data_IF_041484693278
#
_entry.id   IF_041484693278
#
_cell.length_a   1.000
_cell.length_b   1.000
_cell.length_c   1.000
_cell.angle_alpha   90.00
_cell.angle_beta   90.00
_cell.angle_gamma   90.00
#
_symmetry.space_group_name_H-M   'P 1'
#
loop_
_entity.id
_entity.type
_entity.pdbx_description
1 polymer ?
#
# COMPACT_ATOMS: atom_id res chain seq x y z
N UNK A 1 12.81 10.39 10.09
CA UNK A 1 13.31 9.17 8.95
C UNK A 1 14.44 9.14 8.51
N UNK A 2 15.13 8.34 8.64
CA UNK A 2 16.84 8.89 8.75
C UNK A 2 17.27 7.91 7.74
N UNK A 3 16.58 7.60 6.88
CA UNK A 3 17.30 6.50 5.21
C UNK A 3 16.29 6.88 3.78
N UNK A 4 16.64 6.24 3.36
CA UNK A 4 16.96 6.90 1.83
C UNK A 4 15.87 5.29 1.83
N UNK A 5 14.63 5.43 0.77
CA UNK A 5 13.33 4.91 0.62
C UNK A 5 13.85 4.07 -0.42
N UNK A 6 13.60 2.78 -0.47
CA UNK A 6 13.46 1.94 -1.42
C UNK A 6 11.95 1.91 -2.58
N UNK A 7 12.37 1.57 -4.09
CA UNK A 7 11.49 2.14 -4.69
C UNK A 7 11.20 0.74 -5.57
N UNK A 8 10.75 -0.30 -5.61
CA UNK A 8 10.49 -1.56 -6.23
C UNK A 8 9.36 -2.18 -6.46
N UNK A 9 9.32 -3.04 -7.43
CA UNK A 9 8.27 -3.96 -7.76
C UNK A 9 8.31 -5.58 -7.27
N UNK A 10 7.19 -6.55 -7.42
CA UNK A 10 7.17 -7.72 -6.53
C UNK A 10 6.26 -7.97 -6.99
N UNK A 11 6.10 -9.86 -7.44
CA UNK A 11 5.23 -10.52 -6.97
C UNK A 11 4.43 -10.59 -5.52
N UNK A 12 5.51 -11.19 -4.70
CA UNK A 12 5.61 -11.33 -3.35
C UNK A 12 6.62 -10.03 -2.98
N UNK A 13 5.96 -8.92 -2.40
CA UNK A 13 6.50 -7.65 -1.85
C UNK A 13 7.32 -8.34 -0.49
N UNK A 14 6.71 -8.69 0.41
CA UNK A 14 6.65 -9.45 1.71
C UNK A 14 8.32 -9.96 1.95
N UNK A 15 8.41 -11.39 0.28
CA UNK A 15 9.48 -12.39 0.34
C UNK A 15 10.73 -11.55 0.00
N UNK A 16 10.33 -10.62 -0.70
CA UNK A 16 11.33 -9.52 -1.03
C UNK A 16 11.87 -8.70 -0.09
N UNK A 17 11.02 -8.32 0.72
CA UNK A 17 11.51 -7.14 1.83
C UNK A 17 12.58 -7.67 2.90
N UNK A 18 11.82 -9.47 3.51
CA UNK A 18 13.02 -10.69 4.08
C UNK A 18 14.31 -10.69 3.41
N UNK A 19 13.86 -10.66 2.25
CA UNK A 19 15.40 -10.88 1.60
C UNK A 19 16.71 -9.99 1.31
N UNK A 20 15.93 -8.70 1.00
CA UNK A 20 16.57 -7.64 0.69
C UNK A 20 17.47 -7.63 2.64
N UNK A 21 16.90 -7.47 3.50
CA UNK A 21 17.09 -7.53 5.21
C UNK A 21 18.23 -8.29 5.47
N UNK A 22 18.39 -9.46 4.28
CA UNK A 22 19.94 -9.93 4.70
C UNK A 22 21.23 -9.39 4.64
N UNK A 23 21.15 -8.49 3.86
CA UNK A 23 22.06 -7.41 2.96
C UNK A 23 22.27 -6.27 3.64
N UNK A 24 21.25 -6.17 4.79
CA UNK A 24 21.16 -4.88 4.94
C UNK A 24 21.60 -4.55 7.03
N UNK A 25 22.28 -4.06 7.30
CA UNK A 25 22.70 -3.61 8.87
C UNK A 25 21.39 -3.21 9.45
N UNK A 26 20.38 -2.33 8.89
CA UNK A 26 19.34 -1.75 9.44
C UNK A 26 18.14 -2.26 9.47
N UNK A 27 17.41 -2.18 10.21
CA UNK A 27 16.15 -2.76 9.83
C UNK A 27 14.97 -2.20 9.08
N UNK A 28 14.63 -3.19 7.65
CA UNK A 28 13.78 -2.78 6.54
C UNK A 28 12.30 -2.22 7.46
N UNK A 29 11.51 -1.49 7.11
CA UNK A 29 10.42 -1.49 7.17
C UNK A 29 9.83 -0.98 5.56
N UNK A 30 8.47 -1.63 5.63
CA UNK A 30 7.43 -1.61 4.71
C UNK A 30 6.62 -0.11 5.11
N UNK A 31 7.04 0.84 3.67
CA UNK A 31 6.40 2.27 4.57
C UNK A 31 4.75 1.79 3.15
N UNK A 32 4.89 1.59 2.42
CA UNK A 32 3.45 1.19 1.53
C UNK A 32 3.72 0.41 0.48
N UNK A 33 2.77 -0.72 0.33
CA UNK A 33 2.18 -1.36 -0.96
C UNK A 33 1.46 -1.01 -1.86
N UNK A 34 1.64 -0.62 -3.08
CA UNK A 34 0.63 -0.37 -4.10
C UNK A 34 0.41 -1.41 -5.25
N UNK A 35 -1.09 -2.03 -5.28
CA UNK A 35 -1.08 -2.59 -6.33
C UNK A 35 -0.47 -2.31 -7.88
N UNK A 36 0.54 -2.79 -8.91
CA UNK A 36 1.25 -2.02 -10.26
C UNK A 36 1.99 -3.30 -10.90
N UNK A 37 2.46 -2.72 -12.13
CA UNK A 37 3.38 -3.32 -13.01
C UNK A 37 4.86 -2.73 -12.74
N UNK A 38 5.96 -3.35 -13.47
CA UNK A 38 7.09 -3.16 -13.71
C UNK A 38 7.23 -1.74 -14.43
N UNK A 39 5.86 -1.30 -15.59
CA UNK A 39 5.78 0.01 -16.15
C UNK A 39 5.38 1.02 -15.00
N UNK A 40 4.66 0.58 -14.00
CA UNK A 40 4.24 1.38 -13.26
C UNK A 40 5.60 1.60 -12.18
N UNK A 41 6.46 1.01 -11.58
CA UNK A 41 7.62 1.11 -10.72
C UNK A 41 8.90 2.02 -11.65
N UNK A 42 8.48 1.99 -13.09
CA UNK A 42 9.32 2.65 -14.22
C UNK A 42 8.68 4.21 -14.02
N UNK A 43 7.49 4.29 -13.71
CA UNK A 43 6.55 5.50 -14.19
C UNK A 43 7.02 6.61 -12.07
N UNK A 44 6.81 5.66 -11.45
CA UNK A 44 7.10 5.98 -9.77
C UNK A 44 8.56 6.80 -9.93
N UNK A 45 9.70 5.87 -10.35
CA UNK A 45 11.12 5.89 -10.77
C UNK A 45 11.26 7.55 -11.73
N UNK A 46 10.77 7.45 -12.69
CA UNK A 46 10.89 8.74 -13.46
C UNK A 46 10.06 10.22 -12.41
N UNK A 47 8.82 9.76 -12.15
CA UNK A 47 7.74 11.03 -11.04
C UNK A 47 8.65 11.53 -10.37
N UNK A 48 9.99 10.32 -9.09
CA UNK A 48 10.31 10.86 -8.67
C UNK A 48 12.40 11.20 -8.71
N UNK A 49 12.40 11.16 -10.08
CA UNK A 49 13.74 11.20 -10.02
C UNK A 49 14.97 12.02 -9.77
N UNK A 50 14.51 13.27 -9.28
CA UNK A 50 14.83 14.45 -8.46
C UNK A 50 15.57 14.23 -7.30
N UNK A 51 15.03 13.13 -6.60
CA UNK A 51 15.37 12.39 -5.24
C UNK A 51 15.98 11.28 -5.33
N UNK A 52 16.51 10.76 -6.67
CA UNK A 52 17.20 9.49 -6.95
C UNK A 52 18.25 9.72 -6.27
N UNK A 53 18.67 8.75 -5.86
CA UNK A 53 20.32 8.70 -4.87
C UNK A 53 21.15 7.49 -5.83
N UNK A 54 20.76 6.63 -5.86
CA UNK A 54 21.51 5.16 -6.78
C UNK A 54 20.28 4.29 -6.72
N UNK A 55 20.55 3.47 -7.94
CA UNK A 55 19.90 2.33 -8.23
C UNK A 55 18.16 2.82 -8.15
N UNK A 56 17.92 2.00 -7.10
CA UNK A 56 16.53 2.00 -6.76
C UNK A 56 15.99 2.85 -5.40
N UNK A 57 17.20 3.41 -5.11
CA UNK A 57 17.03 4.65 -3.98
C UNK A 57 16.69 5.67 -4.15
N UNK A 58 16.04 6.76 -2.98
CA UNK A 58 15.88 7.78 -3.07
C UNK A 58 15.79 8.29 -1.82
N UNK A 59 15.92 10.04 -1.52
CA UNK A 59 16.09 10.42 -0.72
C UNK A 59 14.75 10.69 -0.03
N UNK A 60 14.24 10.53 0.98
CA UNK A 60 12.90 11.25 1.49
C UNK A 60 12.63 12.34 1.42
N UNK A 61 11.96 12.95 0.42
CA UNK A 61 11.88 14.69 0.05
C UNK A 61 10.06 14.45 0.46
N UNK A 62 9.85 16.21 0.64
CA UNK A 62 8.51 16.07 0.92
C UNK A 62 7.48 15.84 -0.19
N UNK A 63 7.84 15.50 -1.28
CA UNK A 63 7.06 15.32 -2.27
C UNK A 63 6.94 13.34 -2.68
N UNK A 64 7.95 12.85 -2.07
CA UNK A 64 8.17 10.98 -1.94
C UNK A 64 6.97 11.25 -0.50
N UNK A 65 7.41 11.65 0.18
CA UNK A 65 6.53 11.49 1.48
C UNK A 65 4.97 11.60 1.40
N UNK A 66 4.91 12.88 0.89
CA UNK A 66 3.29 13.16 0.86
C UNK A 66 2.57 12.14 -0.31
N UNK A 67 3.14 11.65 -1.60
CA UNK A 67 3.22 10.25 -2.03
C UNK A 67 2.69 9.44 -1.44
N UNK A 68 3.66 9.07 -0.66
CA UNK A 68 3.56 7.72 0.91
C UNK A 68 1.94 7.56 1.30
N UNK A 69 2.21 9.15 2.19
CA UNK A 69 0.87 9.41 2.82
C UNK A 69 -0.52 9.01 2.15
N UNK A 70 -0.74 10.10 0.83
CA UNK A 70 -1.87 9.27 -0.18
C UNK A 70 -2.04 8.30 -0.27
N UNK A 71 -0.82 7.12 -0.55
CA UNK A 71 -1.38 6.22 -0.97
C UNK A 71 -1.68 5.19 -0.25
N UNK A 72 -1.17 5.63 1.22
CA UNK A 72 -1.63 5.33 2.43
C UNK A 72 -3.45 5.51 3.13
N UNK A 73 -3.43 6.76 3.16
CA UNK A 73 -4.88 6.90 3.20
C UNK A 73 -6.16 6.56 2.29
N UNK A 74 -5.75 6.47 1.09
CA UNK A 74 -6.71 5.37 -0.18
C UNK A 74 -7.10 4.09 0.55
N UNK A 75 -5.75 3.15 1.13
CA UNK A 75 -6.45 2.00 1.54
C UNK A 75 -6.80 2.17 2.87
N UNK A 76 -7.14 3.27 3.40
CA UNK A 76 -7.72 3.02 4.82
C UNK A 76 -9.36 3.38 4.63
N UNK A 77 -9.39 4.87 3.71
CA UNK A 77 -10.87 4.86 2.90
C UNK A 77 -11.80 3.34 2.50
N UNK A 78 -10.74 2.70 1.02
CA UNK A 78 -11.21 1.32 0.96
C UNK A 78 -11.65 0.64 2.32
N UNK A 79 -11.16 0.60 3.01
CA UNK A 79 -11.05 -0.47 3.83
C UNK A 79 -12.78 -0.37 4.90
N UNK A 80 -12.56 1.35 4.81
CA UNK A 80 -13.65 1.66 6.10
C UNK A 80 -15.33 1.17 5.01
N UNK A 81 -14.96 2.02 3.53
CA UNK A 81 -16.32 1.90 2.65
C UNK A 81 -16.66 0.62 2.91
N UNK A 82 -15.74 -0.71 2.83
CA UNK A 82 -15.77 -1.79 2.55
C UNK A 82 -16.69 -2.90 4.11
N UNK A 83 -16.09 -2.34 4.94
CA UNK A 83 -17.01 -2.14 6.10
C UNK A 83 -17.98 -1.81 6.32
N UNK A 84 -18.56 -0.45 5.80
CA UNK A 84 -19.72 0.32 5.85
C UNK A 84 -20.57 -0.82 5.13
N UNK A 85 -20.24 -1.33 3.55
CA UNK A 85 -21.18 -1.97 2.80
C UNK A 85 -21.26 -3.41 3.31
N UNK A 86 -20.81 -3.44 3.89
CA UNK A 86 -20.40 -5.56 4.94
C UNK A 86 -22.04 -5.41 5.77
N UNK A 87 -21.59 -4.38 6.79
CA UNK A 87 -22.52 -4.09 7.87
C UNK A 87 -23.98 -3.88 7.11
N UNK A 88 -24.03 -2.83 5.96
CA UNK A 88 -25.99 -2.48 5.30
C UNK A 88 -25.96 -3.84 5.05
N UNK A 89 -25.28 -4.68 4.08
CA UNK A 89 -25.61 -5.65 3.15
C UNK A 89 -26.28 -7.39 4.72
N UNK A 90 -25.06 -7.12 5.55
CA UNK A 90 -25.89 -8.25 6.96
C UNK A 90 -27.08 -7.57 7.58
N UNK A 91 -27.26 -6.05 7.53
CA UNK A 91 -28.94 -5.92 8.19
C UNK A 91 -29.46 -6.24 7.39
N UNK A 92 -29.51 -5.84 5.62
CA UNK A 92 -30.87 -6.30 4.98
C UNK A 92 -30.76 -7.75 4.63
N UNK A 93 -29.65 -8.35 5.23
CA UNK A 93 -30.07 -9.85 5.04
C UNK A 93 -30.68 -10.44 5.72
N UNK A 94 -30.54 -9.71 7.10
CA UNK A 94 -31.38 -10.36 8.80
C UNK A 94 -32.48 -10.46 8.21
N UNK A 95 -33.17 -8.81 8.06
CA UNK A 95 -34.24 -7.99 7.90
C UNK A 95 -35.33 -9.37 6.74
N UNK A 96 -34.35 -9.57 5.55
CA UNK A 96 -34.98 -10.83 5.16
C UNK A 96 -35.46 -12.15 5.03
N UNK A 97 -34.32 -12.91 6.51
CA UNK A 97 -34.54 -13.72 6.67
C UNK A 97 -35.81 -13.54 7.67
N UNK A 98 -35.72 -12.38 8.81
CA UNK A 98 -37.27 -12.54 9.35
C UNK A 98 -38.27 -12.30 8.61
N UNK A 99 -38.75 -11.36 7.42
CA UNK A 99 -39.65 -11.67 6.52
C UNK A 99 -39.92 -13.15 6.24
N UNK A 100 -39.04 -13.83 6.12
CA UNK A 100 -39.40 -15.20 5.29
C UNK A 100 -39.88 -16.18 6.69
N UNK A 101 -39.29 -16.00 7.62
CA UNK A 101 -39.57 -17.25 8.83
C UNK A 101 -41.14 -16.30 9.19
N UNK A 102 -41.70 -15.46 9.02
CA UNK A 102 -43.08 -15.20 9.29
C UNK A 102 -44.23 -15.57 8.33
N UNK A 103 -43.75 -16.09 7.15
CA UNK A 103 -44.66 -16.88 6.06
C UNK A 103 -45.02 -18.34 6.42
#
# INVERSE_FOLDING_TARGET
MDGNIKIGWSDDPIKRLSQHQTSNSRELRMLVYVKGSQEYEKEIHRKFQNSKTTGEWFKPDKRLLVHIEKERSKFFEIVQNLSDDYEELKNKLLSLENKLNLL
#
